data_IF_574190283880
#
_entry.id   IF_574190283880
#
_cell.length_a   1.000
_cell.length_b   1.000
_cell.length_c   1.000
_cell.angle_alpha   90.00
_cell.angle_beta   90.00
_cell.angle_gamma   90.00
#
_symmetry.space_group_name_H-M   'P 1'
#
loop_
_entity.id
_entity.type
_entity.pdbx_description
1 polymer ?
#
# COMPACT_ATOMS: atom_id res chain seq x y z
N UNK A 1 47.40 2.64 -13.10
CA UNK A 1 46.21 3.34 -13.16
C UNK A 1 45.36 1.49 -12.98
N UNK A 2 44.84 1.60 -11.94
CA UNK A 2 44.08 0.11 -11.97
C UNK A 2 42.58 0.40 -11.71
N UNK A 3 41.52 0.42 -12.32
CA UNK A 3 40.49 0.20 -12.38
C UNK A 3 39.71 -0.30 -11.68
N UNK A 4 39.77 -0.64 -10.46
CA UNK A 4 38.91 -1.13 -9.37
C UNK A 4 37.14 -0.79 -10.01
N UNK A 5 36.53 -1.69 -10.74
CA UNK A 5 34.90 -1.49 -11.02
C UNK A 5 34.20 -1.54 -9.50
N UNK A 6 33.54 -1.33 -9.23
CA UNK A 6 32.15 -1.90 -7.78
C UNK A 6 31.12 -3.21 -8.48
N UNK A 7 32.46 -4.41 -7.94
CA UNK A 7 30.81 -5.40 -7.65
C UNK A 7 29.56 -5.69 -6.38
N UNK A 8 29.28 -4.02 -6.22
CA UNK A 8 28.85 -4.30 -5.37
C UNK A 8 27.27 -3.68 -5.17
N UNK A 9 27.15 -3.31 -6.61
CA UNK A 9 25.89 -2.28 -6.41
C UNK A 9 24.91 -2.96 -6.98
N UNK A 10 24.38 -4.43 -7.99
CA UNK A 10 23.58 -5.11 -7.92
C UNK A 10 22.57 -5.98 -7.21
N UNK A 11 23.19 -6.12 -6.11
CA UNK A 11 22.53 -6.74 -5.12
C UNK A 11 21.70 -6.01 -4.33
N UNK A 12 21.66 -4.42 -4.17
CA UNK A 12 21.02 -3.43 -3.32
C UNK A 12 20.24 -2.82 -4.40
N UNK A 13 20.51 -2.81 -5.90
CA UNK A 13 19.24 -2.89 -6.96
C UNK A 13 17.90 -4.13 -6.94
N UNK A 14 18.25 -5.07 -6.19
CA UNK A 14 17.22 -6.01 -6.54
C UNK A 14 16.77 -5.80 -5.32
N UNK A 15 17.57 -5.57 -4.15
CA UNK A 15 16.68 -5.30 -3.06
C UNK A 15 15.93 -4.03 -3.11
N UNK A 16 15.51 -2.82 -3.39
CA UNK A 16 15.35 -1.97 -3.70
C UNK A 16 14.33 -1.96 -4.58
N UNK A 17 14.10 -3.17 -5.83
CA UNK A 17 13.23 -3.22 -6.56
C UNK A 17 11.93 -4.27 -5.98
N UNK A 18 12.24 -5.21 -5.22
CA UNK A 18 11.66 -5.89 -4.50
C UNK A 18 10.97 -5.36 -3.31
N UNK A 19 11.67 -3.70 -1.98
CA UNK A 19 10.69 -3.49 -1.56
C UNK A 19 9.70 -2.50 -2.33
N UNK A 20 10.01 -2.28 -3.25
CA UNK A 20 8.89 -1.42 -4.31
C UNK A 20 7.78 -2.33 -4.54
N UNK A 21 8.28 -3.19 -5.12
CA UNK A 21 6.85 -4.24 -5.18
C UNK A 21 5.79 -4.86 -4.26
N UNK A 22 6.94 -4.96 -2.93
CA UNK A 22 5.92 -5.02 -2.20
C UNK A 22 5.32 -4.17 -1.30
N UNK A 23 5.54 -2.51 -1.78
CA UNK A 23 5.06 -1.31 -0.95
C UNK A 23 3.62 -0.86 -1.94
N UNK A 24 3.73 -1.05 -3.44
CA UNK A 24 2.99 -1.22 -4.53
C UNK A 24 2.00 -2.74 -4.25
N UNK A 25 2.04 -3.08 -4.01
CA UNK A 25 1.51 -4.16 -3.53
C UNK A 25 0.82 -4.01 -1.98
N UNK A 26 1.26 -3.17 -0.69
CA UNK A 26 0.25 -2.79 0.66
C UNK A 26 -0.30 -1.49 0.32
N UNK A 27 0.41 -0.37 -0.34
CA UNK A 27 -0.44 0.66 -0.84
C UNK A 27 -2.18 0.51 -2.33
N UNK A 28 -1.88 -0.96 -2.42
CA UNK A 28 -3.01 -1.38 -3.87
C UNK A 28 -2.87 -0.79 -5.01
N UNK A 29 -1.47 -0.60 -5.17
CA UNK A 29 -1.42 0.25 -6.58
C UNK A 29 -0.58 -1.02 -7.77
N UNK A 30 -0.27 -2.03 -6.92
CA UNK A 30 -0.01 -3.05 -8.07
C UNK A 30 -1.25 -3.58 -9.03
N UNK A 31 -0.45 -4.31 -10.42
CA UNK A 31 -1.60 -4.62 -10.99
C UNK A 31 -2.08 -5.76 -10.84
N UNK A 32 -3.26 -5.89 -10.83
CA UNK A 32 -4.25 -6.48 -10.36
C UNK A 32 -4.09 -8.44 -11.00
N UNK A 33 -3.56 -8.61 -11.94
CA UNK A 33 -2.89 -9.90 -11.72
C UNK A 33 -1.70 -10.17 -11.31
N UNK A 34 -0.85 -9.48 -10.70
CA UNK A 34 0.33 -9.57 -9.81
C UNK A 34 -0.55 -9.54 -8.20
N UNK A 35 -1.38 -8.55 -8.00
CA UNK A 35 -2.40 -9.02 -6.82
C UNK A 35 -2.37 -10.13 -6.34
N UNK A 36 -3.53 -10.98 -7.41
CA UNK A 36 -3.90 -12.14 -7.20
C UNK A 36 -2.76 -12.99 -7.14
N UNK A 37 -1.22 -13.07 -7.85
CA UNK A 37 -0.18 -13.93 -7.72
C UNK A 37 0.12 -13.98 -6.30
N UNK A 38 0.15 -12.78 -5.91
CA UNK A 38 0.83 -12.59 -4.18
C UNK A 38 0.29 -12.95 -3.05
N UNK A 39 -1.41 -12.75 -3.55
CA UNK A 39 -2.38 -13.56 -2.53
C UNK A 39 -2.33 -14.80 -2.44
N UNK A 40 -2.16 -15.59 -3.40
CA UNK A 40 -2.38 -16.71 -3.95
C UNK A 40 -1.20 -17.62 -3.02
N UNK A 41 0.07 -16.92 -3.17
CA UNK A 41 1.28 -17.24 -2.46
C UNK A 41 1.62 -16.98 -1.38
N UNK A 42 1.01 -15.81 -0.70
CA UNK A 42 0.40 -15.52 0.88
C UNK A 42 -0.51 -16.30 1.74
N UNK A 43 -0.93 -17.47 0.55
CA UNK A 43 -2.28 -18.21 1.32
C UNK A 43 -1.67 -19.37 1.68
N UNK A 44 -0.66 -19.86 0.97
CA UNK A 44 0.21 -20.67 1.01
C UNK A 44 1.61 -20.77 1.66
N UNK A 45 1.95 -19.67 2.20
CA UNK A 45 3.25 -19.13 3.07
C UNK A 45 3.35 -17.86 3.75
N UNK A 46 3.86 -19.06 5.41
CA UNK A 46 3.40 -18.15 6.57
C UNK A 46 4.57 -17.40 6.66
N UNK A 47 5.33 -17.65 5.80
CA UNK A 47 7.00 -16.66 6.10
C UNK A 47 6.71 -15.04 5.32
N UNK A 48 6.20 -15.30 4.01
CA UNK A 48 5.74 -14.15 3.68
C UNK A 48 4.42 -13.45 4.16
N UNK A 49 3.88 -14.30 4.92
CA UNK A 49 2.58 -13.48 5.54
C UNK A 49 3.25 -12.68 6.35
N UNK A 50 3.86 -13.45 7.19
CA UNK A 50 4.61 -12.70 8.36
C UNK A 50 5.15 -11.33 7.47
N UNK A 51 6.21 -11.20 6.65
CA UNK A 51 7.02 -10.47 6.28
C UNK A 51 5.92 -9.24 5.72
N UNK A 52 5.00 -9.47 4.95
CA UNK A 52 4.07 -8.17 4.52
C UNK A 52 3.81 -7.70 5.78
N UNK A 53 3.28 -8.72 6.63
CA UNK A 53 2.36 -7.69 7.94
C UNK A 53 3.47 -7.31 8.83
N UNK A 54 4.79 -7.71 8.98
CA UNK A 54 5.74 -6.55 9.89
C UNK A 54 5.92 -5.33 8.71
N UNK A 55 5.47 -5.36 7.52
CA UNK A 55 5.91 -4.39 6.47
C UNK A 55 4.57 -3.30 7.19
N UNK A 56 3.40 -4.15 6.88
CA UNK A 56 2.46 -3.64 7.15
C UNK A 56 2.07 -2.32 8.35
N UNK A 57 3.02 -3.25 9.68
CA UNK A 57 2.92 -2.91 11.02
C UNK A 57 3.88 -1.66 11.29
N UNK A 58 5.23 -1.42 10.25
CA UNK A 58 5.97 -0.87 10.30
C UNK A 58 5.22 0.95 9.76
N UNK A 59 4.63 0.44 8.36
CA UNK A 59 3.97 1.91 7.80
C UNK A 59 2.79 2.09 8.80
N UNK A 60 2.20 1.39 9.82
CA UNK A 60 1.40 1.90 10.67
C UNK A 60 2.17 2.91 12.06
N UNK A 61 3.13 2.43 12.03
CA UNK A 61 3.96 2.45 13.05
C UNK A 61 4.71 4.22 12.65
N UNK A 62 4.81 4.38 11.31
CA UNK A 62 5.15 6.00 10.93
C UNK A 62 3.94 6.62 10.21
N UNK A 63 2.98 6.10 10.83
CA UNK A 63 1.90 6.92 10.33
C UNK A 63 0.89 7.26 11.14
N UNK A 64 1.41 6.60 12.33
CA UNK A 64 1.03 7.11 13.61
C UNK A 64 2.10 7.68 14.84
N UNK A 65 3.32 8.24 14.07
CA UNK A 65 3.89 8.98 14.49
C UNK A 65 3.95 10.15 13.56
N UNK A 66 3.98 10.43 12.13
CA UNK A 66 3.77 11.93 11.78
C UNK A 66 2.42 12.03 12.36
N UNK A 67 2.31 13.61 12.65
CA UNK A 67 1.02 14.44 13.60
C UNK A 67 -0.35 13.79 12.33
N UNK A 68 -1.22 13.23 13.39
CA UNK A 68 -2.03 12.73 12.86
C UNK A 68 -3.18 13.99 12.58
N UNK A 69 -3.17 14.74 11.23
CA UNK A 69 -3.69 15.92 10.86
C UNK A 69 -5.43 15.70 11.36
N UNK A 70 -5.75 15.77 12.59
CA UNK A 70 -7.34 15.78 12.48
C UNK A 70 -8.13 16.17 12.02
N UNK A 71 -8.64 15.58 10.88
CA UNK A 71 -9.58 16.61 10.03
C UNK A 71 -10.85 16.82 10.44
N UNK A 72 -11.22 18.15 10.12
CA UNK A 72 -12.26 19.15 11.10
C UNK A 72 -13.13 18.23 10.90
N UNK A 73 -13.95 18.51 11.53
CA UNK A 73 -15.76 17.77 11.83
C UNK A 73 -16.23 18.19 10.65
N UNK A 74 -16.09 19.62 10.39
CA UNK A 74 -16.78 20.42 9.20
C UNK A 74 -17.01 19.37 7.98
N UNK A 75 -15.29 19.50 7.68
CA UNK A 75 -15.14 18.98 6.35
C UNK A 75 -15.66 17.28 6.36
N UNK A 76 -15.55 16.92 7.10
CA UNK A 76 -15.87 14.92 7.56
C UNK A 76 -17.41 15.58 6.74
N UNK A 77 -18.11 15.98 7.43
CA UNK A 77 -19.76 16.23 7.74
C UNK A 77 -19.51 16.15 6.09
N UNK A 78 -19.27 17.57 5.77
CA UNK A 78 -19.46 18.08 4.19
C UNK A 78 -19.44 16.82 3.06
N UNK A 79 -18.03 16.12 3.36
CA UNK A 79 -17.86 14.87 2.47
C UNK A 79 -18.69 13.61 2.47
N UNK A 80 -19.18 13.17 3.86
CA UNK A 80 -20.05 12.52 4.06
C UNK A 80 -21.66 12.70 3.43
N UNK A 81 -22.05 14.18 3.50
CA UNK A 81 -22.77 14.67 3.24
C UNK A 81 -23.10 14.48 1.39
N UNK A 82 -21.81 15.09 0.75
CA UNK A 82 -21.43 14.50 -0.67
C UNK A 82 -21.44 13.70 -1.27
N UNK A 83 -21.49 12.59 -0.50
CA UNK A 83 -20.82 11.15 -0.57
C UNK A 83 -22.37 10.28 -0.69
N UNK A 84 -23.20 10.79 0.22
CA UNK A 84 -24.74 10.40 0.43
C UNK A 84 -25.60 10.16 -0.52
N UNK A 85 -25.25 12.34 -0.91
CA UNK A 85 -25.87 12.71 -2.04
C UNK A 85 -26.12 11.91 -3.51
N UNK A 86 -24.38 11.71 -3.65
CA UNK A 86 -24.22 11.22 -5.17
C UNK A 86 -24.90 9.50 -4.79
N UNK A 87 -24.33 8.81 -3.99
CA UNK A 87 -24.90 7.91 -3.94
C UNK A 87 -26.51 7.36 -3.78
N UNK A 88 -27.32 8.08 -3.50
CA UNK A 88 -28.60 8.37 -3.59
C UNK A 88 -28.95 8.66 -5.33
N UNK A 89 -28.30 9.68 -5.90
CA UNK A 89 -28.66 9.99 -7.42
C UNK A 89 -28.20 9.11 -7.95
N UNK A 90 -27.58 8.09 -7.77
CA UNK A 90 -26.58 6.80 -8.72
C UNK A 90 -27.59 5.58 -8.13
N UNK A 91 -27.94 5.32 -7.20
CA UNK A 91 -28.65 3.91 -6.71
C UNK A 91 -30.11 4.22 -6.47
N UNK A 92 -30.50 5.34 -5.66
CA UNK A 92 -31.87 5.85 -4.90
C UNK A 92 -32.47 6.10 -6.40
N UNK A 93 -32.92 6.01 -7.29
CA UNK A 93 -33.34 5.77 -9.00
C UNK A 93 -33.96 4.17 -9.03
N UNK A 94 -33.45 3.47 -7.63
CA UNK A 94 -34.09 1.54 -8.09
C UNK A 94 -34.80 1.98 -6.65
N UNK A 95 -35.58 2.80 -6.40
CA UNK A 95 -37.24 1.57 -5.68
C UNK A 95 -38.13 3.32 -5.98
#
# INVERSE_FOLDING_TARGET
MSTVEPEGDASKAKCQQLLRVLGDYIDGEIDPEMCELFERHMAQCLRCQVVVDTLRKTIALYREGELVLEIPVEIREQIHKQLRKRWQEKFGSQS
#
